data_IF_482462516867
#
_entry.id   IF_482462516867
#
_cell.length_a   1.000
_cell.length_b   1.000
_cell.length_c   1.000
_cell.angle_alpha   90.00
_cell.angle_beta   90.00
_cell.angle_gamma   90.00
#
_symmetry.space_group_name_H-M   'P 1'
#
loop_
_entity.id
_entity.type
_entity.pdbx_description
1 polymer ?
#
# COMPACT_ATOMS: atom_id res chain seq x y z
N UNK A 1 -27.70 2.90 25.35
CA UNK A 1 -27.88 1.75 26.26
C UNK A 1 -26.96 1.41 24.99
N UNK A 2 -25.97 0.26 25.77
CA UNK A 2 -25.38 -0.60 24.38
C UNK A 2 -26.37 -0.80 23.23
N UNK A 3 -25.69 -1.15 22.25
CA UNK A 3 -26.30 -2.06 21.09
C UNK A 3 -26.19 -3.32 21.43
N UNK A 4 -26.93 -3.88 20.78
CA UNK A 4 -27.05 -5.83 21.14
C UNK A 4 -26.72 -6.43 19.92
N UNK A 5 -26.18 -7.10 19.74
CA UNK A 5 -25.91 -8.27 18.11
C UNK A 5 -27.20 -8.34 17.51
N UNK A 6 -27.95 -8.83 18.01
CA UNK A 6 -29.74 -8.98 17.59
C UNK A 6 -30.25 -7.67 17.27
N UNK A 7 -29.83 -6.88 17.79
CA UNK A 7 -30.54 -5.36 17.56
C UNK A 7 -29.84 -5.18 16.12
N UNK A 8 -28.80 -5.13 16.22
CA UNK A 8 -27.94 -4.75 14.83
C UNK A 8 -28.30 -5.62 13.58
N UNK A 9 -28.43 -6.55 13.63
CA UNK A 9 -28.70 -7.81 12.77
C UNK A 9 -30.11 -7.80 12.13
N UNK A 10 -30.98 -6.64 13.00
CA UNK A 10 -32.32 -6.88 12.72
C UNK A 10 -32.91 -5.14 12.24
N UNK A 11 -31.41 -4.38 12.38
CA UNK A 11 -31.90 -2.93 12.18
C UNK A 11 -31.46 -3.01 10.39
N UNK A 12 -32.58 -2.49 9.91
CA UNK A 12 -33.19 -2.50 8.29
C UNK A 12 -33.17 -0.77 8.00
N UNK A 13 -33.15 -0.50 6.46
CA UNK A 13 -33.06 0.95 6.16
C UNK A 13 -34.49 0.88 6.05
N UNK A 14 -34.94 2.03 6.51
CA UNK A 14 -36.47 2.48 6.04
C UNK A 14 -36.48 3.82 5.38
N UNK A 15 -35.83 3.55 4.31
CA UNK A 15 -36.14 4.87 3.50
C UNK A 15 -34.92 6.44 3.93
N UNK A 16 -34.65 6.07 5.01
CA UNK A 16 -33.57 6.99 6.13
C UNK A 16 -32.45 6.84 6.50
N UNK A 17 -31.60 7.17 5.97
CA UNK A 17 -30.30 7.23 7.05
C UNK A 17 -30.59 6.95 8.31
N UNK A 18 -30.05 5.49 9.18
CA UNK A 18 -30.35 5.42 10.99
C UNK A 18 -28.89 5.09 11.14
N UNK A 19 -28.97 5.82 12.78
CA UNK A 19 -27.87 5.68 13.17
C UNK A 19 -27.89 5.16 14.49
N UNK A 20 -27.91 4.00 14.75
CA UNK A 20 -28.10 3.48 16.10
C UNK A 20 -26.15 3.43 16.83
N UNK A 21 -26.62 4.17 17.75
CA UNK A 21 -25.62 4.43 18.88
C UNK A 21 -25.56 3.14 19.91
N UNK A 22 -24.19 2.68 20.18
CA UNK A 22 -23.92 1.79 21.05
C UNK A 22 -22.78 2.80 22.01
N UNK A 23 -21.59 2.60 22.21
CA UNK A 23 -21.20 3.23 23.62
C UNK A 23 -20.14 4.12 23.09
N UNK A 24 -19.33 4.75 23.87
CA UNK A 24 -17.88 5.69 23.78
C UNK A 24 -17.58 6.06 22.36
N UNK A 25 -19.06 6.80 21.80
CA UNK A 25 -18.91 7.81 20.53
C UNK A 25 -19.49 6.37 19.22
N UNK A 26 -19.28 4.99 19.25
CA UNK A 26 -19.64 4.23 18.29
C UNK A 26 -20.89 4.35 18.07
N UNK A 27 -20.92 4.12 16.74
CA UNK A 27 -22.27 4.10 16.22
C UNK A 27 -22.29 2.87 14.93
N UNK A 28 -23.86 2.04 14.20
CA UNK A 28 -23.83 1.59 12.93
C UNK A 28 -24.68 2.37 12.65
N UNK A 29 -24.09 2.70 11.26
CA UNK A 29 -24.69 3.59 10.30
C UNK A 29 -25.37 2.99 9.18
N UNK A 30 -26.46 2.93 9.36
CA UNK A 30 -27.01 1.79 8.31
C UNK A 30 -28.11 3.20 7.01
N UNK A 31 -27.38 2.32 5.81
CA UNK A 31 -27.56 3.21 4.49
C UNK A 31 -28.56 2.14 3.76
N UNK A 32 -29.06 2.91 2.67
CA UNK A 32 -29.40 1.73 1.03
C UNK A 32 -28.24 0.69 1.05
N UNK A 33 -27.04 1.00 0.92
CA UNK A 33 -26.11 0.28 0.29
C UNK A 33 -25.76 -0.57 1.35
N UNK A 34 -26.07 -0.47 2.83
CA UNK A 34 -25.76 -1.26 3.83
C UNK A 34 -25.18 -0.81 5.19
N UNK A 35 -24.46 -1.57 6.21
CA UNK A 35 -24.54 -1.24 7.16
C UNK A 35 -23.22 -0.73 7.78
N UNK A 36 -22.66 -0.14 8.21
CA UNK A 36 -21.11 0.68 8.53
C UNK A 36 -20.95 1.19 9.92
N UNK A 37 -20.01 0.27 10.33
CA UNK A 37 -19.49 1.08 12.00
C UNK A 37 -18.75 2.17 11.88
N UNK A 38 -18.92 3.00 12.33
CA UNK A 38 -18.55 4.47 12.51
C UNK A 38 -18.28 4.79 14.07
N UNK A 39 -16.85 5.65 14.31
CA UNK A 39 -16.23 5.92 15.30
C UNK A 39 -16.43 7.54 15.19
N UNK A 40 -17.26 8.52 15.97
CA UNK A 40 -16.89 10.01 16.37
C UNK A 40 -16.03 10.11 17.49
N UNK A 41 -14.83 10.71 17.39
CA UNK A 41 -14.39 10.73 18.58
C UNK A 41 -13.50 12.71 18.14
N UNK A 42 -12.74 13.30 19.50
CA UNK A 42 -12.61 14.71 19.08
C UNK A 42 -10.86 14.48 19.10
N UNK A 43 -10.35 15.06 18.41
CA UNK A 43 -8.75 15.01 18.23
C UNK A 43 -8.59 16.50 17.94
N UNK A 44 -7.37 17.15 18.51
CA UNK A 44 -7.18 18.42 18.27
C UNK A 44 -8.19 19.57 18.27
N UNK A 45 -9.13 19.33 18.96
CA UNK A 45 -10.46 20.29 18.97
C UNK A 45 -11.04 20.26 17.72
N UNK A 46 -11.09 19.60 16.69
CA UNK A 46 -12.05 18.81 15.60
C UNK A 46 -12.71 17.63 15.95
N UNK A 47 -14.10 17.78 15.25
CA UNK A 47 -14.76 16.54 15.72
C UNK A 47 -14.37 16.01 14.35
N UNK A 48 -14.08 14.50 14.68
CA UNK A 48 -13.66 13.42 13.22
C UNK A 48 -14.62 12.33 13.36
N UNK A 49 -14.65 11.39 11.88
CA UNK A 49 -15.58 10.42 12.34
C UNK A 49 -14.74 9.01 11.50
N UNK A 50 -14.16 8.23 12.43
CA UNK A 50 -13.64 7.29 11.77
C UNK A 50 -14.75 6.09 11.01
N UNK A 51 -14.17 5.23 10.24
CA UNK A 51 -14.86 4.26 9.51
C UNK A 51 -13.96 2.75 10.28
N UNK A 52 -14.57 1.98 11.14
CA UNK A 52 -14.13 1.21 11.43
C UNK A 52 -14.34 -0.09 10.72
N UNK A 53 -15.37 -0.68 9.90
CA UNK A 53 -15.58 -1.40 8.98
C UNK A 53 -17.24 -1.42 8.01
N UNK A 54 -17.52 -2.55 7.78
CA UNK A 54 -18.57 -2.73 7.29
C UNK A 54 -19.79 -4.05 8.01
N UNK A 55 -20.89 -4.30 8.32
CA UNK A 55 -21.59 -5.09 9.04
C UNK A 55 -21.82 -6.17 7.73
N UNK A 56 -21.44 -7.09 7.94
CA UNK A 56 -21.50 -8.46 8.81
C UNK A 56 -20.27 -8.69 8.87
N UNK A 57 -19.25 -8.18 8.05
CA UNK A 57 -17.55 -8.58 7.58
C UNK A 57 -16.99 -8.25 9.25
N UNK A 58 -17.16 -7.25 10.07
CA UNK A 58 -17.23 -7.16 11.25
C UNK A 58 -17.79 -6.88 12.50
N UNK A 59 -17.95 -7.99 12.90
CA UNK A 59 -18.94 -7.99 14.38
C UNK A 59 -18.99 -6.78 15.17
N UNK A 60 -20.11 -6.72 16.28
CA UNK A 60 -19.88 -6.17 17.12
C UNK A 60 -18.54 -5.93 17.81
N UNK A 61 -18.05 -7.40 18.51
CA UNK A 61 -17.07 -7.69 19.26
C UNK A 61 -15.89 -6.73 18.83
N UNK A 62 -15.38 -7.05 17.24
CA UNK A 62 -14.37 -6.21 17.03
C UNK A 62 -14.41 -4.83 16.41
N UNK A 63 -15.90 -4.56 16.37
CA UNK A 63 -16.16 -2.71 16.37
C UNK A 63 -15.46 -2.20 17.76
N UNK A 64 -15.58 -3.01 18.24
CA UNK A 64 -15.85 -3.12 20.11
C UNK A 64 -13.71 -2.91 20.39
N UNK A 65 -13.62 -3.27 19.68
CA UNK A 65 -11.94 -4.38 19.89
C UNK A 65 -10.98 -2.59 19.38
N UNK A 66 -11.80 -2.63 18.05
CA UNK A 66 -11.46 -1.58 17.23
C UNK A 66 -11.47 0.09 17.60
N UNK A 67 -12.30 -0.01 18.51
CA UNK A 67 -12.83 1.17 19.42
C UNK A 67 -11.64 1.56 20.27
N UNK A 68 -11.26 0.69 21.08
CA UNK A 68 -10.46 0.34 22.06
C UNK A 68 -9.37 0.71 21.76
N UNK A 69 -8.76 0.21 20.24
CA UNK A 69 -7.56 0.39 19.76
C UNK A 69 -7.10 1.88 19.13
N UNK A 70 -8.24 2.39 18.73
CA UNK A 70 -8.57 3.99 18.42
C UNK A 70 -7.89 4.69 19.57
N UNK A 71 -8.67 4.39 20.85
CA UNK A 71 -8.61 5.12 21.52
C UNK A 71 -7.36 5.17 22.56
N UNK A 72 -6.64 3.89 22.18
CA UNK A 72 -5.29 4.26 22.86
C UNK A 72 -4.40 5.01 21.79
N UNK A 73 -4.63 4.86 20.11
CA UNK A 73 -3.65 5.55 19.21
C UNK A 73 -4.00 7.73 19.89
N UNK A 74 -5.19 7.25 20.50
CA UNK A 74 -5.97 8.98 20.55
C UNK A 74 -4.82 9.59 21.80
N UNK A 75 -4.72 8.61 22.39
CA UNK A 75 -4.57 8.86 23.83
C UNK A 75 -2.79 9.25 23.98
N UNK A 76 -2.09 8.08 22.87
CA UNK A 76 -0.55 8.37 22.44
C UNK A 76 -0.34 9.89 21.52
N UNK A 77 -1.93 10.44 21.19
CA UNK A 77 -1.28 11.52 20.47
C UNK A 77 -1.29 11.33 18.66
N UNK A 78 -1.52 10.17 18.27
CA UNK A 78 -1.50 9.20 17.01
C UNK A 78 -3.14 9.37 16.19
N UNK A 79 -3.34 10.08 15.38
CA UNK A 79 -4.56 10.39 14.66
C UNK A 79 -4.71 8.95 13.54
N UNK A 80 -6.02 8.76 14.40
CA UNK A 80 -6.16 6.81 14.07
C UNK A 80 -6.44 6.99 12.26
N UNK A 81 -7.15 8.15 11.58
CA UNK A 81 -7.89 7.97 10.38
C UNK A 81 -6.69 8.41 9.84
N UNK A 82 -5.27 8.96 10.11
CA UNK A 82 -3.94 9.24 9.42
C UNK A 82 -3.61 7.70 9.09
N UNK A 83 -3.09 7.07 10.73
CA UNK A 83 -2.67 5.79 10.08
C UNK A 83 -2.91 4.71 9.51
N UNK A 84 -4.62 5.21 9.33
CA UNK A 84 -5.34 3.80 8.55
C UNK A 84 -5.02 4.25 6.79
N UNK A 85 -4.95 5.21 6.95
CA UNK A 85 -4.68 6.18 5.02
C UNK A 85 -3.20 5.72 5.35
N UNK A 86 -2.22 5.85 6.06
CA UNK A 86 -1.33 5.84 5.33
C UNK A 86 -0.40 4.12 5.64
N UNK A 87 -1.29 3.44 6.39
CA UNK A 87 -1.00 1.95 5.98
C UNK A 87 -1.76 1.19 4.65
N UNK A 88 -3.05 2.38 4.48
CA UNK A 88 -3.27 1.37 2.95
C UNK A 88 -2.42 2.47 1.65
N UNK A 89 -2.20 3.47 1.97
CA UNK A 89 -0.70 3.98 0.96
C UNK A 89 0.25 2.87 1.03
N UNK A 90 0.65 2.59 2.28
CA UNK A 90 2.15 2.02 1.92
C UNK A 90 1.65 0.62 1.43
N UNK A 91 0.74 0.23 1.62
CA UNK A 91 0.21 -1.67 0.78
C UNK A 91 0.03 -1.31 -0.79
N UNK A 92 0.04 -0.22 -1.30
CA UNK A 92 -0.64 -0.06 -2.39
C UNK A 92 0.68 0.12 -2.87
N UNK A 93 1.82 1.35 -2.38
CA UNK A 93 2.86 1.57 -2.62
C UNK A 93 3.93 0.27 -3.17
N UNK A 94 3.99 -0.50 -2.17
CA UNK A 94 4.44 -1.78 -1.79
C UNK A 94 4.25 -2.60 -2.45
N UNK A 95 2.66 -2.51 -2.64
CA UNK A 95 2.34 -3.47 -4.35
C UNK A 95 2.88 -2.74 -5.52
N UNK A 96 3.06 -1.25 -5.74
CA UNK A 96 3.20 -1.08 -7.16
C UNK A 96 4.87 -0.98 -7.12
N UNK A 97 5.36 -1.05 -6.03
CA UNK A 97 6.76 -0.90 -6.50
C UNK A 97 6.98 -2.54 -6.03
N UNK A 98 6.94 -3.59 -6.23
CA UNK A 98 7.35 -4.77 -5.61
C UNK A 98 8.60 -5.45 -6.62
N UNK A 99 9.22 -5.96 -6.55
CA UNK A 99 10.54 -6.25 -7.20
C UNK A 99 9.96 -6.67 -8.29
N UNK A 100 9.11 -7.56 -8.72
CA UNK A 100 8.50 -8.34 -9.71
C UNK A 100 7.64 -6.94 -10.46
N UNK A 101 7.20 -6.06 -10.37
CA UNK A 101 6.86 -5.40 -10.74
C UNK A 101 8.04 -4.50 -11.32
N UNK A 102 8.93 -4.07 -10.98
CA UNK A 102 9.91 -3.41 -11.09
C UNK A 102 10.95 -4.05 -12.10
N UNK A 103 11.14 -5.24 -12.08
CA UNK A 103 12.21 -5.82 -12.70
C UNK A 103 10.91 -6.16 -13.83
N UNK A 104 9.87 -6.30 -14.24
CA UNK A 104 9.13 -6.62 -15.51
C UNK A 104 9.41 -5.66 -16.39
N UNK A 105 8.92 -4.43 -15.68
CA UNK A 105 8.76 -3.03 -16.36
C UNK A 105 10.50 -2.65 -16.79
N UNK A 106 11.48 -2.66 -15.98
CA UNK A 106 12.96 -2.99 -16.44
C UNK A 106 13.47 -3.46 -18.07
N UNK A 107 12.87 -5.18 -17.81
CA UNK A 107 12.68 -6.06 -18.77
C UNK A 107 12.48 -5.34 -19.84
N UNK A 108 10.89 -4.47 -20.13
CA UNK A 108 10.35 -4.54 -21.30
C UNK A 108 11.35 -2.73 -21.80
N UNK A 109 11.65 -2.36 -21.27
CA UNK A 109 12.66 -1.19 -21.54
C UNK A 109 13.89 -1.91 -22.33
N UNK A 110 14.34 -3.12 -21.81
CA UNK A 110 15.84 -3.64 -22.39
C UNK A 110 15.38 -4.86 -23.67
N UNK A 111 14.14 -4.74 -24.07
CA UNK A 111 13.61 -5.35 -24.87
C UNK A 111 14.47 -5.17 -26.24
N UNK A 112 14.60 -3.67 -26.40
CA UNK A 112 14.78 -2.56 -27.76
C UNK A 112 16.03 -3.11 -28.30
N UNK A 113 17.18 -3.63 -26.98
CA UNK A 113 18.30 -3.70 -27.09
C UNK A 113 19.24 -5.26 -26.68
N UNK A 114 18.34 -6.09 -26.48
CA UNK A 114 18.47 -7.69 -26.55
C UNK A 114 18.33 -8.47 -27.47
N UNK A 115 18.60 -9.31 -28.16
CA UNK A 115 18.06 -10.95 -28.78
C UNK A 115 17.12 -11.33 -28.46
N UNK A 116 15.70 -11.90 -28.88
CA UNK A 116 14.71 -12.64 -28.17
C UNK A 116 14.86 -13.64 -26.96
N UNK A 117 16.13 -14.60 -27.75
CA UNK A 117 16.79 -15.50 -26.25
C UNK A 117 17.70 -15.11 -25.28
N UNK A 118 18.21 -14.36 -25.26
CA UNK A 118 18.57 -13.32 -24.13
C UNK A 118 17.44 -12.63 -23.39
N UNK A 119 16.44 -11.99 -23.98
CA UNK A 119 15.05 -11.24 -22.98
C UNK A 119 14.74 -12.30 -21.75
N UNK A 120 14.73 -14.16 -22.77
CA UNK A 120 13.74 -14.79 -22.03
C UNK A 120 14.57 -15.52 -21.36
N UNK A 121 16.12 -15.49 -21.05
CA UNK A 121 16.79 -16.02 -20.35
C UNK A 121 16.91 -14.94 -18.79
N UNK A 122 16.42 -13.53 -19.01
CA UNK A 122 16.85 -12.59 -18.03
C UNK A 122 15.77 -12.70 -17.34
N UNK A 123 13.91 -12.55 -18.06
CA UNK A 123 13.36 -12.92 -17.28
C UNK A 123 12.79 -14.03 -16.74
N UNK A 124 13.39 -15.37 -17.04
CA UNK A 124 13.36 -16.36 -16.00
C UNK A 124 14.11 -16.71 -14.83
N UNK A 125 14.99 -15.72 -14.90
CA UNK A 125 16.46 -15.86 -14.26
C UNK A 125 15.22 -14.43 -12.71
N UNK A 126 14.68 -13.56 -13.29
CA UNK A 126 14.20 -12.86 -12.67
C UNK A 126 12.92 -13.13 -11.64
N UNK A 127 12.26 -13.99 -12.72
CA UNK A 127 10.98 -14.56 -11.98
C UNK A 127 11.51 -15.80 -10.69
N UNK A 128 12.63 -16.51 -11.09
CA UNK A 128 13.06 -17.24 -9.72
C UNK A 128 13.70 -16.74 -8.84
N UNK A 129 14.10 -15.25 -8.94
CA UNK A 129 14.30 -14.70 -7.64
C UNK A 129 13.07 -13.69 -6.86
N UNK A 130 11.90 -13.64 -8.02
CA UNK A 130 10.60 -13.10 -7.43
C UNK A 130 10.06 -14.25 -6.15
N UNK A 131 10.71 -15.43 -6.79
CA UNK A 131 9.53 -16.66 -5.83
C UNK A 131 10.57 -17.15 -4.72
N UNK A 132 12.08 -16.68 -4.71
CA UNK A 132 12.76 -16.61 -3.25
C UNK A 132 12.57 -15.51 -2.70
N UNK A 133 12.11 -14.50 -3.14
CA UNK A 133 11.60 -13.41 -2.10
C UNK A 133 10.20 -13.61 -0.84
N UNK A 134 9.53 -14.15 -1.84
CA UNK A 134 7.96 -14.06 -1.35
C UNK A 134 8.40 -15.10 -0.11
N UNK A 135 9.08 -16.06 -0.09
CA UNK A 135 9.12 -16.86 1.78
C UNK A 135 9.93 -15.71 2.52
N UNK A 136 10.30 -14.73 2.15
CA UNK A 136 10.30 -13.94 3.52
C UNK A 136 9.81 -13.11 4.37
N UNK A 137 8.64 -12.63 3.64
CA UNK A 137 7.57 -12.37 4.04
C UNK A 137 6.61 -12.47 4.92
N UNK A 138 6.84 -13.61 5.34
CA UNK A 138 5.91 -14.11 6.07
C UNK A 138 6.35 -14.47 7.90
N UNK A 139 6.55 -13.32 8.76
CA UNK A 139 7.77 -13.30 10.00
C UNK A 139 7.06 -13.80 11.17
N UNK A 140 5.77 -15.09 10.77
CA UNK A 140 5.11 -15.90 12.36
C UNK A 140 5.53 -17.79 11.98
N UNK A 141 6.66 -17.94 11.52
CA UNK A 141 6.98 -19.40 11.98
C UNK A 141 8.30 -19.18 11.90
N UNK A 142 8.73 -19.48 13.53
CA UNK A 142 9.40 -20.38 14.23
C UNK A 142 11.24 -20.23 13.51
N UNK A 143 12.09 -19.92 14.41
CA UNK A 143 13.79 -20.23 14.17
C UNK A 143 13.77 -21.54 14.54
N UNK A 144 14.14 -21.91 13.89
CA UNK A 144 15.57 -23.18 13.99
C UNK A 144 16.43 -23.36 13.07
N UNK A 145 17.68 -23.42 13.71
CA UNK A 145 18.93 -23.20 13.00
C UNK A 145 19.31 -23.87 11.63
N UNK A 146 19.47 -23.57 10.63
CA UNK A 146 21.14 -24.00 9.75
C UNK A 146 22.23 -22.90 9.60
N UNK A 147 22.87 -23.33 9.95
CA UNK A 147 24.66 -22.69 9.69
C UNK A 147 24.74 -23.90 8.67
N UNK A 148 25.42 -22.31 7.30
CA UNK A 148 25.23 -23.28 5.90
C UNK A 148 25.95 -21.91 5.57
N UNK A 149 27.59 -21.54 5.34
CA UNK A 149 28.31 -20.26 4.65
C UNK A 149 27.76 -20.92 2.84
N UNK A 150 27.40 -19.95 2.10
CA UNK A 150 27.43 -20.05 0.89
C UNK A 150 27.48 -18.22 0.57
N UNK A 151 28.75 -17.53 0.81
CA UNK A 151 29.10 -16.23 0.27
C UNK A 151 28.96 -16.59 -1.36
N UNK A 152 27.99 -15.53 -2.05
CA UNK A 152 28.34 -15.14 -3.43
C UNK A 152 28.21 -13.86 -3.35
N UNK A 153 29.56 -13.80 -3.46
CA UNK A 153 29.90 -12.50 -4.24
C UNK A 153 29.46 -12.11 -5.78
N UNK A 154 28.36 -11.58 -6.13
CA UNK A 154 28.21 -11.26 -7.48
C UNK A 154 28.48 -9.73 -7.45
N UNK A 155 29.77 -9.68 -7.53
CA UNK A 155 30.35 -8.11 -8.28
C UNK A 155 29.72 -7.73 -9.69
N UNK A 156 28.78 -7.87 -10.42
CA UNK A 156 28.22 -7.25 -11.03
C UNK A 156 28.78 -5.54 -11.23
N UNK A 157 29.77 -5.18 -12.59
CA UNK A 157 30.28 -3.99 -12.84
C UNK A 157 29.05 -3.71 -13.77
N UNK A 158 29.06 -2.39 -13.43
CA UNK A 158 28.05 -1.56 -14.60
C UNK A 158 28.56 -1.48 -15.85
N UNK A 159 28.14 -1.59 -16.92
CA UNK A 159 28.54 -1.46 -18.23
C UNK A 159 28.79 0.48 -17.92
N UNK A 160 30.20 0.72 -19.20
CA UNK A 160 30.19 2.20 -19.45
C UNK A 160 29.02 3.15 -19.99
N UNK A 161 28.38 3.93 -19.43
CA UNK A 161 27.41 4.67 -19.79
C UNK A 161 28.49 5.65 -21.10
N UNK A 162 28.03 4.85 -22.62
CA UNK A 162 28.54 5.92 -23.51
C UNK A 162 27.35 7.08 -23.41
N UNK A 163 27.75 8.46 -23.15
CA UNK A 163 26.69 9.16 -23.15
C UNK A 163 26.86 10.02 -24.68
N UNK A 164 25.90 9.77 -25.27
CA UNK A 164 25.87 10.56 -26.80
C UNK A 164 25.09 11.33 -26.62
N UNK A 165 26.56 12.56 -26.64
CA UNK A 165 26.31 13.82 -26.67
C UNK A 165 25.87 14.02 -28.69
N UNK A 166 24.30 14.72 -28.37
CA UNK A 166 24.19 14.99 -30.10
C UNK A 166 24.57 16.40 -29.73
N UNK A 167 25.00 16.68 -30.99
CA UNK A 167 25.75 17.89 -31.76
C UNK A 167 24.88 19.38 -31.84
N UNK A 168 24.86 20.08 -30.56
CA UNK A 168 23.57 20.98 -31.22
C UNK A 168 24.10 21.98 -32.28
N UNK A 169 23.40 21.55 -33.18
CA UNK A 169 23.91 22.85 -34.69
C UNK A 169 23.14 24.20 -34.48
N UNK A 170 24.63 25.39 -33.46
CA UNK A 170 24.39 26.93 -33.76
C UNK A 170 24.89 26.74 -35.35
N UNK A 171 23.16 27.64 -35.95
CA UNK A 171 23.85 28.55 -36.87
C UNK A 171 24.86 29.63 -36.82
N UNK A 172 26.26 29.85 -36.86
CA UNK A 172 26.42 31.35 -37.16
C UNK A 172 25.98 31.61 -38.79
N UNK A 173 25.16 32.98 -38.49
CA UNK A 173 25.22 33.61 -39.72
C UNK A 173 26.47 34.44 -40.18
N UNK A 174 26.97 34.53 -41.67
CA UNK A 174 28.15 35.04 -41.57
C UNK A 174 27.78 36.38 -42.26
N UNK A 175 28.15 37.77 -41.33
CA UNK A 175 28.12 38.60 -42.09
C UNK A 175 29.18 39.48 -42.90
N UNK A 176 29.19 39.93 -44.01
CA UNK A 176 30.14 40.07 -44.56
C UNK A 176 30.04 41.90 -44.97
N UNK A 177 31.00 42.83 -44.53
CA UNK A 177 31.03 43.96 -44.63
C UNK A 177 32.27 44.27 -44.65
N UNK A 178 33.11 45.01 -45.99
CA UNK A 178 33.92 45.64 -46.51
C UNK A 178 35.57 45.50 -46.32
N UNK A 179 35.81 45.74 -47.46
CA UNK A 179 36.34 46.91 -48.11
C UNK A 179 36.58 46.65 -49.60
#
# INVERSE_FOLDING_TARGET
MPLSDTAARQAKFTGKQQKLSDEKGLFLLITSSGKYWRLKFRFAGKEKVLALGVYPEVSLKEARAKREEARRQLADGIDPSLARKQSKVANRLASENSFEVIAREWHQSQLARWSPGHAQRVIESLEAVCCSQSEVENPLEHQEGCDGLVSVKLAVAPPPMMVVVKPVAHGLGINTEGE
#
